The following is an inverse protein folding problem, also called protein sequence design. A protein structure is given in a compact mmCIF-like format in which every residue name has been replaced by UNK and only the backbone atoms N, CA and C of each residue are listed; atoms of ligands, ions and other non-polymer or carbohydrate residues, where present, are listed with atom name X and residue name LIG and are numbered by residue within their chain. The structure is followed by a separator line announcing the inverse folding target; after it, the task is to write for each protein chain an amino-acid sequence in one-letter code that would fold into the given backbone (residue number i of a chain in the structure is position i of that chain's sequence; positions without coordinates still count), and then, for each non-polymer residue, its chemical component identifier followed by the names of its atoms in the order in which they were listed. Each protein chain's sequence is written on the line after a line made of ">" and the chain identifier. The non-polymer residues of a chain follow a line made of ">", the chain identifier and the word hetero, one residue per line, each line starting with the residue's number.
data_IF_362973988362
#
_entry.id   IF_362973988362
#
_cell.length_a   1.000
_cell.length_b   1.000
_cell.length_c   1.000
_cell.angle_alpha   90.00
_cell.angle_beta   90.00
_cell.angle_gamma   90.00
#
_symmetry.space_group_name_H-M   'P 1'
#
loop_
_entity.id
_entity.type
_entity.pdbx_description
1 polymer ?
2 polymer ?
3 water ?
#
# COMPACT_ATOMS: atom_id res chain seq x y z
N UNK A 2 -7.01 31.46 15.87
CA UNK A 2 -6.68 30.14 16.46
C UNK A 2 -7.48 29.04 15.73
N UNK A 3 -8.75 29.31 15.45
CA UNK A 3 -9.68 28.37 14.78
C UNK A 3 -9.23 28.13 13.33
N UNK A 4 -8.87 29.21 12.62
CA UNK A 4 -8.40 29.09 11.22
C UNK A 4 -7.18 28.19 11.19
N UNK A 5 -6.24 28.39 12.10
CA UNK A 5 -5.00 27.60 12.23
C UNK A 5 -5.32 26.12 12.42
N UNK A 6 -6.25 25.80 13.32
CA UNK A 6 -6.67 24.40 13.62
C UNK A 6 -7.24 23.77 12.35
N UNK A 7 -8.10 24.50 11.64
CA UNK A 7 -8.75 24.03 10.38
C UNK A 7 -7.66 23.72 9.35
N UNK A 8 -6.68 24.61 9.20
CA UNK A 8 -5.54 24.44 8.25
C UNK A 8 -4.79 23.15 8.61
N UNK A 9 -4.59 22.91 9.90
CA UNK A 9 -3.88 21.71 10.43
C UNK A 9 -4.65 20.45 10.04
N UNK A 10 -5.97 20.44 10.27
CA UNK A 10 -6.86 19.29 9.96
C UNK A 10 -6.80 19.00 8.46
N UNK A 11 -6.80 20.03 7.62
CA UNK A 11 -6.71 19.87 6.14
C UNK A 11 -5.39 19.16 5.82
N UNK A 12 -4.29 19.64 6.40
CA UNK A 12 -2.93 19.07 6.22
C UNK A 12 -2.92 17.61 6.66
N UNK A 13 -3.54 17.31 7.80
CA UNK A 13 -3.61 15.95 8.33
C UNK A 13 -4.39 15.04 7.38
N UNK A 14 -5.51 15.52 6.85
CA UNK A 14 -6.32 14.68 5.99
C UNK A 14 -5.63 14.44 4.65
N UNK A 15 -4.93 15.45 4.13
CA UNK A 15 -4.16 15.23 2.91
C UNK A 15 -3.13 14.13 3.10
N UNK A 16 -2.54 14.07 4.29
CA UNK A 16 -1.57 13.02 4.60
C UNK A 16 -2.28 11.67 4.73
N UNK A 17 -3.42 11.63 5.42
CA UNK A 17 -4.19 10.39 5.54
C UNK A 17 -4.58 9.89 4.14
N UNK A 18 -5.00 10.80 3.27
CA UNK A 18 -5.41 10.47 1.87
C UNK A 18 -4.24 9.82 1.13
N UNK A 19 -3.03 10.34 1.31
CA UNK A 19 -1.80 9.80 0.68
C UNK A 19 -1.60 8.36 1.13
N UNK A 20 -1.81 8.10 2.42
CA UNK A 20 -1.68 6.76 3.04
C UNK A 20 -2.67 5.80 2.38
N UNK A 21 -3.91 6.24 2.12
CA UNK A 21 -4.92 5.36 1.57
C UNK A 21 -4.62 5.02 0.11
N UNK A 22 -4.19 5.99 -0.69
CA UNK A 22 -3.85 5.71 -2.08
C UNK A 22 -2.72 4.71 -2.15
N UNK A 23 -1.70 4.90 -1.32
CA UNK A 23 -0.52 3.99 -1.25
C UNK A 23 -1.02 2.57 -0.93
N UNK A 24 -1.89 2.46 0.08
CA UNK A 24 -2.50 1.18 0.54
C UNK A 24 -3.27 0.54 -0.62
N UNK A 25 -4.15 1.30 -1.27
CA UNK A 25 -5.00 0.86 -2.40
C UNK A 25 -4.15 0.30 -3.53
N UNK A 26 -3.12 1.03 -3.94
CA UNK A 26 -2.21 0.62 -5.03
C UNK A 26 -1.52 -0.70 -4.63
N UNK A 27 -1.08 -0.80 -3.37
CA UNK A 27 -0.43 -2.00 -2.84
C UNK A 27 -1.33 -3.21 -2.91
N UNK A 28 -2.58 -3.07 -2.49
CA UNK A 28 -3.58 -4.19 -2.51
C UNK A 28 -3.88 -4.56 -3.96
N UNK A 29 -3.94 -3.58 -4.85
CA UNK A 29 -4.20 -3.81 -6.30
C UNK A 29 -3.11 -4.72 -6.86
N UNK A 30 -1.85 -4.39 -6.58
CA UNK A 30 -0.67 -5.18 -7.05
C UNK A 30 -0.73 -6.56 -6.40
N UNK A 31 -1.01 -6.67 -5.10
CA UNK A 31 -1.09 -7.96 -4.46
C UNK A 31 -2.17 -8.83 -5.08
N UNK A 32 -3.35 -8.26 -5.36
CA UNK A 32 -4.41 -9.01 -6.00
C UNK A 32 -3.98 -9.55 -7.34
N UNK A 33 -3.28 -8.73 -8.14
CA UNK A 33 -2.77 -9.15 -9.48
C UNK A 33 -1.80 -10.32 -9.30
N UNK A 34 -0.94 -10.27 -8.29
CA UNK A 34 0.08 -11.33 -8.01
C UNK A 34 -0.61 -12.62 -7.53
N UNK A 35 -1.71 -12.52 -6.79
CA UNK A 35 -2.46 -13.73 -6.32
C UNK A 35 -3.10 -14.39 -7.55
N UNK A 36 -3.60 -13.58 -8.50
CA UNK A 36 -4.18 -14.09 -9.77
C UNK A 36 -3.06 -14.82 -10.52
N UNK A 37 -1.88 -14.20 -10.61
CA UNK A 37 -0.69 -14.75 -11.29
C UNK A 37 -0.30 -16.07 -10.62
N UNK A 38 -0.34 -16.11 -9.29
CA UNK A 38 0.01 -17.32 -8.50
C UNK A 38 -0.98 -18.44 -8.85
N UNK A 39 -2.28 -18.12 -8.92
CA UNK A 39 -3.35 -19.12 -9.26
C UNK A 39 -3.06 -19.68 -10.65
N UNK A 40 -2.73 -18.81 -11.61
CA UNK A 40 -2.42 -19.19 -13.01
C UNK A 40 -1.20 -20.10 -13.02
N UNK A 41 -0.17 -19.76 -12.24
CA UNK A 41 1.05 -20.56 -12.16
C UNK A 41 0.74 -21.94 -11.65
N UNK A 42 -0.03 -22.05 -10.57
CA UNK A 42 -0.41 -23.36 -9.95
C UNK A 42 -1.14 -24.22 -10.99
N UNK A 43 -2.20 -23.69 -11.60
CA UNK A 43 -3.06 -24.40 -12.58
C UNK A 43 -2.23 -24.87 -13.78
N UNK A 44 -1.30 -24.03 -14.27
CA UNK A 44 -0.43 -24.34 -15.44
C UNK A 44 0.72 -25.26 -15.00
N UNK A 45 1.09 -25.22 -13.72
CA UNK A 45 2.18 -26.02 -13.11
C UNK A 45 1.64 -27.40 -12.70
N UNK A 46 0.32 -27.54 -12.49
CA UNK A 46 -0.35 -28.78 -12.02
C UNK A 46 -0.51 -29.78 -13.17
N UNK A 47 -0.62 -29.27 -14.41
CA UNK A 47 -0.81 -30.07 -15.65
C UNK A 47 0.07 -31.34 -15.63
N UNK A 48 1.41 -31.29 -15.71
CA UNK A 48 2.21 -32.52 -15.70
C UNK A 48 1.96 -33.35 -14.43
N UNK A 49 2.21 -32.78 -13.24
CA UNK A 49 2.05 -33.45 -11.93
C UNK A 49 0.56 -33.77 -11.71
N UNK B 3 5.16 -17.80 -17.90
CA UNK B 3 6.03 -18.36 -16.86
C UNK B 3 6.28 -17.31 -15.80
N UNK B 4 5.93 -17.65 -14.56
CA UNK B 4 6.02 -16.75 -13.38
C UNK B 4 7.49 -16.59 -12.94
N UNK B 5 8.09 -15.40 -13.12
CA UNK B 5 9.49 -15.11 -12.72
C UNK B 5 9.57 -15.15 -11.19
N UNK B 6 10.32 -16.07 -10.54
CA UNK B 6 10.35 -16.15 -9.08
C UNK B 6 11.04 -14.92 -8.46
N UNK B 7 12.06 -14.37 -9.12
CA UNK B 7 12.73 -13.18 -8.63
C UNK B 7 11.78 -12.00 -8.68
N UNK B 8 11.12 -11.78 -9.82
CA UNK B 8 10.18 -10.70 -9.93
C UNK B 8 9.07 -10.82 -8.89
N UNK B 9 8.57 -12.03 -8.65
CA UNK B 9 7.47 -12.20 -7.72
C UNK B 9 7.88 -11.72 -6.33
N UNK B 10 9.07 -12.12 -5.88
CA UNK B 10 9.53 -11.70 -4.57
C UNK B 10 9.76 -10.20 -4.52
N UNK B 11 10.36 -9.64 -5.58
CA UNK B 11 10.65 -8.22 -5.61
C UNK B 11 9.36 -7.41 -5.49
N UNK B 12 8.35 -7.77 -6.28
CA UNK B 12 7.08 -7.03 -6.29
C UNK B 12 6.41 -7.12 -4.92
N UNK B 13 6.34 -8.30 -4.33
CA UNK B 13 5.65 -8.35 -3.04
C UNK B 13 6.45 -7.65 -1.95
N UNK B 14 7.78 -7.67 -2.03
CA UNK B 14 8.62 -6.97 -1.01
C UNK B 14 8.44 -5.46 -1.20
N UNK B 15 8.18 -5.01 -2.43
CA UNK B 15 7.94 -3.57 -2.73
C UNK B 15 6.61 -3.17 -2.09
N UNK B 16 5.60 -4.04 -2.16
CA UNK B 16 4.26 -3.79 -1.55
C UNK B 16 4.47 -3.55 -0.05
N UNK B 17 5.29 -4.39 0.59
CA UNK B 17 5.60 -4.28 2.05
C UNK B 17 6.24 -2.92 2.33
N UNK B 18 7.11 -2.43 1.43
CA UNK B 18 7.79 -1.11 1.54
C UNK B 18 6.75 0.01 1.43
N UNK B 19 5.81 -0.13 0.50
CA UNK B 19 4.71 0.84 0.24
C UNK B 19 3.84 0.97 1.49
N UNK B 20 3.57 -0.16 2.16
CA UNK B 20 2.73 -0.21 3.38
C UNK B 20 3.45 0.55 4.50
N UNK B 21 4.77 0.42 4.63
CA UNK B 21 5.51 1.19 5.62
C UNK B 21 5.40 2.69 5.35
N UNK B 22 5.34 3.05 4.07
CA UNK B 22 5.17 4.47 3.61
C UNK B 22 3.78 4.94 4.06
N UNK B 23 2.76 4.09 3.90
CA UNK B 23 1.36 4.35 4.30
C UNK B 23 1.33 4.67 5.80
N UNK B 24 2.02 3.84 6.59
CA UNK B 24 2.11 3.97 8.07
C UNK B 24 2.79 5.29 8.42
N UNK B 25 3.81 5.69 7.65
CA UNK B 25 4.57 6.95 7.87
C UNK B 25 3.65 8.15 7.64
N UNK B 26 2.80 8.09 6.61
CA UNK B 26 1.84 9.18 6.26
C UNK B 26 0.85 9.35 7.41
N UNK B 27 0.38 8.24 8.01
CA UNK B 27 -0.59 8.25 9.14
C UNK B 27 0.11 8.82 10.39
N UNK B 28 1.37 8.46 10.60
CA UNK B 28 2.13 9.00 11.77
C UNK B 28 2.16 10.52 11.64
N UNK B 29 2.45 11.04 10.45
CA UNK B 29 2.48 12.50 10.15
C UNK B 29 1.10 13.09 10.46
N UNK B 30 0.02 12.44 10.04
CA UNK B 30 -1.34 12.95 10.27
C UNK B 30 -1.64 13.00 11.75
N UNK B 31 -1.32 11.92 12.47
CA UNK B 31 -1.55 11.79 13.93
C UNK B 31 -0.79 12.89 14.67
N UNK B 32 0.46 13.15 14.29
CA UNK B 32 1.33 14.18 14.93
C UNK B 32 0.68 15.56 14.76
N UNK B 33 0.22 15.88 13.56
CA UNK B 33 -0.44 17.17 13.23
C UNK B 33 -1.69 17.33 14.10
N UNK B 34 -2.51 16.28 14.24
CA UNK B 34 -3.73 16.34 15.03
C UNK B 34 -3.42 16.48 16.51
N UNK B 35 -2.34 15.83 16.96
CA UNK B 35 -1.87 15.83 18.36
C UNK B 35 -1.43 17.25 18.75
N UNK B 36 -1.00 18.05 17.76
CA UNK B 36 -0.54 19.45 17.92
C UNK B 36 -1.74 20.39 18.12
N UNK B 37 -2.95 19.95 17.74
CA UNK B 37 -4.23 20.71 17.90
C UNK B 37 -4.70 20.55 19.35
#
# INVERSE_FOLDING_TARGET
>A
XHLEGEVNKIKSALLSTNKAVVSLSNGVSVLTSKVLDLKNYIDKQLLPIVNKX
>B
XVALDPIDFSIVLNKIKSQLEESKEWIRRSNKILDSIX
#
